data_IF_914047799004
#
_entry.id   IF_914047799004
#
_cell.length_a   1.000
_cell.length_b   1.000
_cell.length_c   1.000
_cell.angle_alpha   90.00
_cell.angle_beta   90.00
_cell.angle_gamma   90.00
#
_symmetry.space_group_name_H-M   'P 1'
#
loop_
_entity.id
_entity.type
_entity.pdbx_description
1 polymer ?
#
# COMPACT_ATOMS: atom_id res chain seq x y z
N UNK A 1 8.82 -4.82 13.48
CA UNK A 1 7.61 -4.23 12.38
C UNK A 1 7.29 -5.77 11.41
N UNK A 2 5.85 -5.60 11.16
CA UNK A 2 5.47 -6.80 10.72
C UNK A 2 4.57 -6.52 9.62
N UNK A 3 5.12 -6.21 8.53
CA UNK A 3 4.42 -5.86 7.43
C UNK A 3 3.74 -6.65 6.05
N UNK A 4 2.90 -6.98 5.80
CA UNK A 4 2.07 -8.05 5.18
C UNK A 4 0.88 -7.33 4.39
N UNK A 5 0.59 -8.34 3.20
CA UNK A 5 -0.76 -7.74 2.31
C UNK A 5 -1.44 -9.11 1.95
N UNK A 6 -2.99 -8.54 2.05
CA UNK A 6 -4.04 -9.43 1.95
C UNK A 6 -4.61 -9.32 0.72
N UNK A 7 -4.70 -10.10 -0.28
CA UNK A 7 -4.90 -10.02 -1.91
C UNK A 7 -7.03 -9.96 -1.76
N UNK A 8 -7.29 -9.57 -2.62
CA UNK A 8 -9.00 -8.97 -2.18
C UNK A 8 -9.26 -8.95 -3.98
N UNK A 9 -10.31 -8.92 -3.49
CA UNK A 9 -11.29 -9.01 -5.01
C UNK A 9 -11.08 -7.38 -5.36
N UNK A 10 -10.50 -6.72 -6.36
CA UNK A 10 -10.02 -5.79 -6.98
C UNK A 10 -9.41 -5.05 -5.88
N UNK A 11 -8.75 -5.12 -5.02
CA UNK A 11 -8.07 -4.78 -3.94
C UNK A 11 -7.02 -5.33 -3.13
N UNK A 12 -6.16 -4.59 -2.61
CA UNK A 12 -5.19 -4.92 -1.41
C UNK A 12 -5.41 -4.33 -0.40
N UNK A 13 -5.56 -4.94 0.37
CA UNK A 13 -5.50 -4.63 2.10
C UNK A 13 -3.71 -5.04 2.65
N UNK A 14 -3.26 -3.58 3.01
CA UNK A 14 -1.84 -3.98 3.54
C UNK A 14 -1.76 -3.89 5.28
N UNK A 15 -1.25 -4.78 5.89
CA UNK A 15 -1.14 -4.15 7.30
C UNK A 15 0.06 -4.33 8.02
N UNK A 16 0.32 -3.10 9.30
CA UNK A 16 1.68 -3.48 9.28
C UNK A 16 0.92 -3.23 11.18
N UNK A 17 2.03 -3.47 11.80
CA UNK A 17 2.60 -2.93 13.33
C UNK A 17 3.71 -2.51 13.42
N UNK A 18 3.46 -1.54 14.42
CA UNK A 18 4.67 -0.75 14.64
C UNK A 18 5.19 -0.61 16.16
N UNK A 19 6.25 -0.61 16.99
CA UNK A 19 6.78 -0.38 18.08
C UNK A 19 7.32 0.71 18.13
N UNK A 20 7.82 1.12 19.38
CA UNK A 20 8.32 2.55 19.43
C UNK A 20 8.29 3.37 18.47
N UNK A 21 7.39 4.08 18.10
CA UNK A 21 7.28 5.21 17.15
C UNK A 21 8.20 6.53 17.71
N UNK A 22 9.04 6.42 18.18
CA UNK A 22 9.96 7.71 18.88
C UNK A 22 9.99 8.37 17.54
N UNK A 23 9.39 10.21 17.64
CA UNK A 23 9.82 10.89 16.28
C UNK A 23 9.20 10.59 14.95
N UNK A 24 8.40 9.78 15.08
CA UNK A 24 7.53 9.19 13.74
C UNK A 24 6.83 9.91 13.17
N UNK A 25 6.92 10.75 11.63
CA UNK A 25 6.49 11.25 11.12
C UNK A 25 4.98 10.85 10.71
N UNK A 26 5.63 9.29 9.75
CA UNK A 26 4.67 8.50 9.27
C UNK A 26 5.08 7.22 8.23
N UNK A 27 4.49 7.00 7.49
CA UNK A 27 4.44 6.10 6.47
C UNK A 27 3.92 6.29 5.36
N UNK A 28 5.28 6.34 4.15
CA UNK A 28 4.81 6.66 2.99
C UNK A 28 4.50 4.90 2.28
N UNK A 29 3.32 4.56 1.62
CA UNK A 29 3.11 3.23 1.47
C UNK A 29 3.41 3.58 -0.08
N UNK A 30 4.19 2.58 -0.27
CA UNK A 30 5.16 2.80 -1.35
C UNK A 30 4.32 1.58 -2.65
N UNK A 31 4.16 1.68 -3.95
CA UNK A 31 3.93 0.45 -4.85
C UNK A 31 5.04 0.37 -5.88
N UNK A 32 4.86 -0.65 -6.58
CA UNK A 32 5.93 -1.25 -7.92
C UNK A 32 5.02 -2.18 -8.65
N UNK A 33 5.64 -2.56 -9.79
CA UNK A 33 5.06 -2.92 -10.70
C UNK A 33 6.35 -4.31 -10.90
N UNK A 34 7.12 -4.40 -10.71
CA UNK A 34 8.45 -4.51 -11.42
C UNK A 34 9.66 -5.10 -10.20
N UNK A 35 9.03 -4.61 -8.96
CA UNK A 35 9.86 -4.07 -8.07
C UNK A 35 11.17 -3.94 -7.84
N UNK A 36 11.45 -2.73 -8.64
CA UNK A 36 12.34 -1.72 -8.81
C UNK A 36 11.80 -0.42 -8.45
N UNK A 37 10.91 -0.04 -9.54
CA UNK A 37 10.32 1.43 -9.36
C UNK A 37 9.48 1.66 -8.35
N UNK A 38 9.56 1.88 -7.60
CA UNK A 38 8.47 2.27 -6.32
C UNK A 38 7.82 3.69 -6.39
N UNK A 39 6.40 4.02 -6.18
CA UNK A 39 5.94 4.89 -6.12
C UNK A 39 5.02 5.39 -5.22
N UNK A 40 5.22 6.30 -4.71
CA UNK A 40 4.46 6.55 -3.42
C UNK A 40 2.75 6.67 -3.95
N UNK A 41 1.74 5.87 -3.32
CA UNK A 41 0.13 5.33 -3.65
C UNK A 41 -0.43 6.70 -2.23
N UNK A 42 0.43 6.85 -0.94
CA UNK A 42 -0.36 7.50 -0.29
C UNK A 42 0.24 7.55 1.11
N UNK A 43 -0.14 8.11 2.06
CA UNK A 43 0.90 8.09 3.30
C UNK A 43 -0.24 8.41 4.68
N UNK A 44 0.36 6.99 5.68
CA UNK A 44 -0.39 6.57 6.88
C UNK A 44 0.46 7.70 7.97
N UNK A 45 -0.62 8.81 8.72
CA UNK A 45 0.20 9.77 9.69
C UNK A 45 0.12 8.66 10.70
N UNK A 46 0.82 8.58 11.78
CA UNK A 46 1.19 7.94 13.50
C UNK A 46 -0.10 7.65 14.16
N UNK A 47 -0.49 6.88 14.60
CA UNK A 47 -1.73 6.71 15.37
C UNK A 47 -1.54 7.43 16.92
N UNK A 48 -2.34 8.34 17.60
CA UNK A 48 -2.16 8.54 18.46
C UNK A 48 -2.30 8.15 19.76
N UNK A 49 -2.35 6.70 19.76
CA UNK A 49 -2.93 5.68 20.57
C UNK A 49 -1.09 5.60 21.60
N UNK A 50 -1.94 5.68 22.93
CA UNK A 50 -0.73 5.55 23.85
C UNK A 50 -0.27 3.73 24.11
N UNK A 51 -0.43 2.82 22.90
CA UNK A 51 0.01 1.69 22.99
C UNK A 51 1.39 1.17 22.68
N UNK A 52 2.31 0.48 23.23
CA UNK A 52 3.72 -0.10 22.77
C UNK A 52 3.44 -0.58 21.67
N UNK A 53 2.58 -1.19 21.27
CA UNK A 53 2.75 -1.99 19.68
C UNK A 53 0.91 -1.17 19.14
N UNK A 54 1.63 -0.84 18.18
CA UNK A 54 0.64 -0.10 16.93
C UNK A 54 0.19 -0.65 15.90
N UNK A 55 -1.43 -0.69 15.45
CA UNK A 55 -1.93 -1.47 14.44
C UNK A 55 -2.01 -0.63 13.42
N UNK A 56 -2.09 -0.76 12.21
CA UNK A 56 -1.85 -0.19 10.70
C UNK A 56 -3.08 -0.93 9.81
N UNK A 57 -3.74 -0.27 9.22
CA UNK A 57 -4.51 -1.00 7.85
C UNK A 57 -4.35 0.43 6.84
N UNK A 58 -4.11 -0.15 5.57
CA UNK A 58 -4.24 0.48 4.16
C UNK A 58 -5.38 -0.62 3.11
N UNK A 59 -5.67 -0.13 2.51
CA UNK A 59 -6.70 -1.04 1.18
C UNK A 59 -6.42 -0.04 0.01
N UNK A 60 -5.41 -0.62 -0.50
CA UNK A 60 -5.20 -0.22 -2.24
C UNK A 60 -6.19 -0.98 -2.90
N UNK A 61 -7.11 0.00 -3.24
CA UNK A 61 -8.87 -0.07 -4.13
C UNK A 61 -7.97 0.20 -5.94
N UNK A 62 -6.89 0.46 -6.24
CA UNK A 62 -6.70 0.92 -7.32
C UNK A 62 -5.70 0.11 -8.43
N UNK A 63 -5.75 -1.29 -8.05
CA UNK A 63 -5.16 -2.64 -8.57
C UNK A 63 -6.01 -2.91 -9.76
N UNK A 64 -7.01 -2.75 -10.09
CA UNK A 64 -7.97 -2.61 -11.05
C UNK A 64 -7.55 -1.86 -12.63
N UNK A 65 -7.18 -0.92 -12.31
CA UNK A 65 -6.54 -0.02 -13.29
C UNK A 65 -5.70 -0.25 -13.66
N UNK A 66 -5.15 -1.78 -13.78
CA UNK A 66 -3.77 -2.02 -14.08
C UNK A 66 -3.84 -3.19 -14.39
N UNK A 67 -2.85 -3.70 -15.49
CA UNK A 67 -3.18 -5.26 -16.43
C UNK A 67 -2.17 -6.36 -15.59
N UNK A 68 -1.18 -5.13 -15.06
CA UNK A 68 -0.40 -6.51 -14.01
C UNK A 68 -1.35 -6.87 -13.27
N UNK A 69 -0.78 -7.90 -13.11
CA UNK A 69 -1.51 -9.23 -11.72
C UNK A 69 -0.90 -9.16 -10.73
N UNK A 70 0.94 -8.58 -10.36
CA UNK A 70 1.34 -8.70 -9.28
C UNK A 70 2.14 -7.65 -8.99
N UNK A 71 1.79 -6.76 -7.63
CA UNK A 71 2.24 -5.61 -6.88
C UNK A 71 3.02 -5.69 -6.21
N UNK A 72 3.97 -5.21 -6.04
CA UNK A 72 5.28 -5.25 -4.60
C UNK A 72 4.64 -4.03 -4.21
N UNK A 73 5.08 -4.07 -2.63
CA UNK A 73 4.55 -2.86 -1.78
C UNK A 73 5.76 -2.99 -0.32
N UNK A 74 6.04 -1.11 -0.51
CA UNK A 74 6.87 -1.38 0.91
C UNK A 74 6.30 -0.22 1.49
N UNK A 75 7.13 -0.31 2.84
CA UNK A 75 6.58 1.00 3.30
C UNK A 75 7.68 1.63 3.75
N UNK A 76 7.62 3.12 3.36
CA UNK A 76 8.87 3.96 3.84
C UNK A 76 8.57 4.78 4.93
N UNK A 77 9.43 4.75 5.96
CA UNK A 77 9.05 4.71 7.54
C UNK A 77 9.92 6.15 7.51
N UNK A 78 9.25 7.50 7.72
CA UNK A 78 9.65 9.27 7.49
C UNK A 78 9.74 9.41 9.12
N UNK A 79 11.24 9.76 9.85
CA UNK A 79 11.37 10.62 11.60
C UNK A 79 10.78 11.77 11.02
N UNK A 80 10.64 12.59 12.32
CA UNK A 80 10.69 13.94 11.71
C UNK A 80 11.77 14.69 11.67
N UNK A 81 12.62 14.64 11.74
CA UNK A 81 14.23 14.87 10.89
C UNK A 81 14.20 14.14 9.40
N UNK A 82 13.33 13.93 8.44
CA UNK A 82 13.28 13.72 7.55
C UNK A 82 14.13 12.35 6.91
N UNK A 83 15.00 11.71 7.84
CA UNK A 83 15.47 10.22 7.77
C UNK A 83 14.26 9.92 7.50
N UNK A 84 14.70 8.07 6.86
CA UNK A 84 13.76 7.51 6.72
C UNK A 84 14.78 5.59 6.34
N UNK A 85 13.53 4.99 6.95
CA UNK A 85 14.27 3.47 6.84
C UNK A 85 12.80 2.58 5.68
N UNK A 86 12.69 1.79 5.13
CA UNK A 86 12.17 0.80 4.74
C UNK A 86 11.62 -0.48 5.38
N UNK A 87 10.77 -1.37 4.97
CA UNK A 87 10.33 -2.39 5.36
C UNK A 87 10.53 -3.08 4.17
N UNK A 88 10.47 -4.51 4.66
CA UNK A 88 10.59 -5.20 3.54
C UNK A 88 9.93 -5.42 2.89
N UNK A 89 10.16 -5.66 1.50
CA UNK A 89 9.13 -5.39 0.31
C UNK A 89 8.27 -6.75 0.22
N UNK A 90 7.30 -6.93 0.07
CA UNK A 90 6.22 -7.47 -0.06
C UNK A 90 5.55 -7.73 -1.23
N UNK A 91 5.54 -8.86 -2.05
CA UNK A 91 4.77 -9.29 -3.56
C UNK A 91 2.85 -9.73 -3.13
N UNK A 92 1.94 -9.39 -3.97
CA UNK A 92 0.62 -9.69 -3.65
C UNK A 92 -0.19 -9.40 -4.90
N UNK A 93 -1.03 -10.93 -4.88
CA UNK A 93 -1.84 -10.80 -6.70
C UNK A 93 -2.80 -10.74 -5.96
N UNK A 94 -3.79 -9.92 -6.17
CA UNK A 94 -5.50 -9.80 -5.93
C UNK A 94 -5.98 -10.45 -6.83
N UNK A 95 -7.45 -10.72 -7.01
CA UNK A 95 -7.77 -10.97 -8.06
C UNK A 95 -8.41 -9.79 -9.10
N UNK A 96 -8.27 -9.70 -9.80
CA UNK A 96 -8.85 -9.06 -10.61
C UNK A 96 -9.96 -9.19 -11.42
N UNK A 97 -11.33 -8.64 -11.20
CA UNK A 97 -12.32 -9.16 -11.93
C UNK A 97 -12.60 -8.19 -13.07
N UNK A 98 -12.89 -9.14 -14.29
CA UNK A 98 -13.00 -8.32 -16.23
C UNK A 98 -14.52 -7.65 -15.98
N UNK A 99 -15.45 -7.81 -15.01
CA UNK A 99 -16.38 -7.01 -15.26
C UNK A 99 -16.21 -5.62 -14.77
N UNK A 100 -15.49 -4.72 -13.59
CA UNK A 100 -14.72 -3.90 -13.60
C UNK A 100 -14.06 -3.01 -14.79
N UNK A 101 -13.27 -3.91 -15.31
CA UNK A 101 -12.28 -3.62 -16.12
C UNK A 101 -12.73 -3.12 -17.86
N UNK A 102 -13.85 -3.83 -17.91
CA UNK A 102 -14.58 -3.81 -19.37
C UNK A 102 -15.86 -2.43 -19.19
N UNK A 103 -16.13 -2.44 -17.94
CA UNK A 103 -17.01 -1.09 -17.75
C UNK A 103 -16.64 0.36 -18.14
N UNK A 104 -14.81 0.51 -17.23
CA UNK A 104 -14.15 1.63 -17.24
C UNK A 104 -13.81 2.16 -18.75
N UNK A 105 -13.69 0.84 -19.42
CA UNK A 105 -13.48 1.13 -21.06
C UNK A 105 -14.25 1.40 -21.83
N UNK A 106 -15.91 1.16 -21.70
CA UNK A 106 -17.13 1.05 -22.55
C UNK A 106 -17.63 2.62 -22.28
N UNK A 107 -17.24 3.08 -21.13
CA UNK A 107 -17.77 4.72 -20.61
C UNK A 107 -17.11 5.88 -21.13
N UNK A 108 -15.84 5.50 -21.45
CA UNK A 108 -14.94 6.21 -22.42
C UNK A 108 -14.89 5.98 -23.31
N UNK A 109 -15.38 5.28 -24.36
CA UNK A 109 -15.20 5.03 -25.92
C UNK A 109 -17.03 6.32 -26.59
N UNK A 110 -17.29 6.07 -25.39
CA UNK A 110 -19.25 7.33 -26.17
C UNK A 110 -18.59 8.35 -25.34
N UNK A 111 -17.30 9.42 -25.34
CA UNK A 111 -17.44 10.38 -24.97
C UNK A 111 -16.69 11.45 -26.24
#
# INVERSE_FOLDING_TARGET
MNFQGQPGYNQVKLKWTAQNEINLKGYEIERSFDNQNFKKIDFVEPSEEEKDKKEYSYEDKSVFKKNERTFYYRLKIVDDDEKHSYSKVISVTPTISSARQTWGSIKAMFR
#
